data_IF_676482834504
#
_entry.id   IF_676482834504
#
_cell.length_a   1.000
_cell.length_b   1.000
_cell.length_c   1.000
_cell.angle_alpha   90.00
_cell.angle_beta   90.00
_cell.angle_gamma   90.00
#
_symmetry.space_group_name_H-M   'P 1'
#
loop_
_entity.id
_entity.type
_entity.pdbx_description
1 polymer ?
#
# COMPACT_ATOMS: atom_id res chain seq x y z
N UNK A 1 -33.82 7.48 -9.22
CA UNK A 1 -32.95 7.80 -8.65
C UNK A 1 -32.03 6.55 -7.53
N UNK A 2 -31.20 6.05 -7.62
CA UNK A 2 -30.92 4.99 -6.62
C UNK A 2 -30.33 5.82 -5.30
N UNK A 3 -30.81 4.76 -4.40
CA UNK A 3 -30.73 5.16 -2.81
C UNK A 3 -29.09 5.55 -2.50
N UNK A 4 -28.24 4.60 -3.50
CA UNK A 4 -26.88 5.31 -3.20
C UNK A 4 -26.48 7.27 -3.54
N UNK A 5 -27.57 7.77 -4.31
CA UNK A 5 -27.62 8.97 -4.59
C UNK A 5 -27.61 10.10 -3.43
N UNK A 6 -28.02 9.28 -2.69
CA UNK A 6 -28.59 10.37 -1.20
C UNK A 6 -27.66 10.00 -0.35
N UNK A 7 -26.41 9.65 -0.44
CA UNK A 7 -25.30 9.33 0.89
C UNK A 7 -24.33 9.83 0.37
N UNK A 8 -23.21 10.37 1.53
CA UNK A 8 -21.85 10.36 1.48
C UNK A 8 -21.27 9.77 0.61
N UNK A 9 -20.19 9.76 -0.36
CA UNK A 9 -19.44 9.33 -1.58
C UNK A 9 -18.10 9.78 -1.21
N UNK A 10 -17.03 9.03 -0.69
CA UNK A 10 -15.58 9.66 -0.86
C UNK A 10 -14.69 8.97 -0.99
N UNK A 11 -13.31 9.69 -2.35
CA UNK A 11 -12.30 9.08 -2.77
C UNK A 11 -10.87 10.03 -2.14
N UNK A 12 -10.41 9.46 -1.84
CA UNK A 12 -9.23 9.75 -1.14
C UNK A 12 -7.97 9.66 -1.37
N UNK A 13 -7.07 9.91 -1.65
CA UNK A 13 -5.19 9.79 -2.45
C UNK A 13 -4.48 10.29 -1.57
N UNK A 14 -4.32 9.28 -0.71
CA UNK A 14 -2.99 9.22 0.54
C UNK A 14 -1.78 9.89 -0.14
N UNK A 15 -1.03 10.63 -0.22
CA UNK A 15 0.36 10.78 -0.35
C UNK A 15 1.57 10.19 0.55
N UNK A 16 2.46 10.81 0.56
CA UNK A 16 3.93 10.47 1.52
C UNK A 16 3.53 11.62 2.05
N UNK A 17 3.13 13.19 1.38
CA UNK A 17 3.02 14.71 2.71
C UNK A 17 1.93 14.93 2.94
N UNK A 18 0.29 14.84 1.72
CA UNK A 18 -0.77 15.20 2.34
C UNK A 18 -1.65 14.03 1.27
N UNK A 19 -2.88 14.15 1.81
CA UNK A 19 -3.89 13.51 1.65
C UNK A 19 -5.05 14.15 1.16
N UNK A 20 -5.23 13.93 -0.05
CA UNK A 20 -6.65 14.59 -0.63
C UNK A 20 -7.54 13.99 -0.93
N UNK A 21 -8.89 14.59 -0.38
CA UNK A 21 -10.74 13.77 0.12
C UNK A 21 -10.74 14.70 -1.13
N UNK A 22 -11.64 13.86 -2.34
CA UNK A 22 -13.03 14.29 -2.57
C UNK A 22 -14.10 13.74 -1.84
N UNK A 23 -15.18 15.04 -1.70
CA UNK A 23 -16.37 14.15 -1.35
C UNK A 23 -17.55 14.41 -1.84
N UNK A 24 -18.51 13.81 -2.12
CA UNK A 24 -19.76 14.03 -2.48
C UNK A 24 -21.11 14.42 -1.51
N UNK A 25 -21.76 15.05 -1.15
CA UNK A 25 -22.69 15.09 -0.08
C UNK A 25 -23.73 14.42 -0.39
N UNK A 26 -24.89 14.18 -0.01
CA UNK A 26 -26.37 13.85 -0.18
C UNK A 26 -27.09 14.55 -1.35
N UNK A 27 -27.04 16.00 -1.24
CA UNK A 27 -27.43 16.60 -1.95
C UNK A 27 -26.38 17.12 -3.26
N UNK A 28 -25.87 16.37 -3.73
CA UNK A 28 -25.03 16.48 -5.34
C UNK A 28 -23.73 17.13 -4.84
N UNK A 29 -23.36 17.77 -4.19
CA UNK A 29 -22.52 18.92 -4.33
C UNK A 29 -20.91 18.02 -4.39
N UNK A 30 -19.83 18.58 -4.43
CA UNK A 30 -18.62 18.09 -4.56
C UNK A 30 -18.24 18.99 -4.41
N UNK A 31 -17.24 18.24 -3.07
CA UNK A 31 -16.22 19.33 -1.68
C UNK A 31 -14.73 18.71 -1.65
N UNK A 32 -13.77 19.60 -2.31
CA UNK A 32 -12.67 19.14 -1.49
C UNK A 32 -11.84 19.48 -0.22
N UNK A 33 -11.02 18.31 0.27
CA UNK A 33 -10.42 18.87 1.04
C UNK A 33 -9.09 18.51 1.12
N UNK A 34 -8.11 18.66 2.00
CA UNK A 34 -6.56 18.18 1.99
C UNK A 34 -6.35 18.76 3.19
N UNK A 35 -5.49 17.04 3.81
CA UNK A 35 -4.66 17.37 4.90
C UNK A 35 -3.46 16.82 5.39
N UNK A 36 -2.30 17.15 6.11
CA UNK A 36 -1.15 16.59 5.78
C UNK A 36 -1.10 14.87 6.45
N UNK A 37 -0.68 14.02 5.52
CA UNK A 37 -0.78 12.97 5.95
C UNK A 37 0.13 12.09 6.98
N UNK A 38 1.12 12.87 7.77
CA UNK A 38 1.41 12.73 9.20
C UNK A 38 1.43 14.13 9.54
N UNK A 39 0.27 13.91 10.93
CA UNK A 39 0.40 15.03 11.95
C UNK A 39 -0.14 14.59 13.32
N UNK A 40 0.58 13.24 14.30
CA UNK A 40 0.37 12.73 15.11
C UNK A 40 0.09 13.43 16.49
N UNK A 41 0.06 14.91 16.09
CA UNK A 41 -0.33 15.39 17.46
C UNK A 41 -1.45 16.21 17.13
N UNK A 42 -2.17 15.80 16.18
CA UNK A 42 -3.67 16.38 15.91
C UNK A 42 -4.59 15.15 15.54
N UNK A 43 -3.84 14.10 14.82
CA UNK A 43 -4.60 12.80 14.72
C UNK A 43 -3.55 11.90 14.25
N UNK A 44 -4.30 10.46 14.47
CA UNK A 44 -3.43 9.31 13.95
C UNK A 44 -3.44 8.77 12.37
N UNK A 45 -4.57 8.95 12.09
CA UNK A 45 -4.93 8.65 10.21
C UNK A 45 -5.82 10.40 9.30
N UNK A 46 -5.35 10.35 8.32
CA UNK A 46 -5.73 11.80 7.59
C UNK A 46 -7.12 11.57 7.47
N UNK A 47 -7.12 10.62 6.59
CA UNK A 47 -8.58 9.97 5.83
C UNK A 47 -9.54 10.02 6.85
N UNK A 48 -9.41 9.03 7.95
CA UNK A 48 -10.47 9.26 9.54
C UNK A 48 -10.77 10.97 9.58
N UNK A 49 -9.83 11.53 9.56
CA UNK A 49 -9.60 12.69 10.11
C UNK A 49 -10.61 13.61 8.92
N UNK A 50 -9.81 13.82 7.91
CA UNK A 50 -10.42 14.25 6.87
C UNK A 50 -12.26 14.12 6.69
N UNK A 51 -12.79 12.65 7.01
CA UNK A 51 -14.13 12.65 6.99
C UNK A 51 -14.88 12.64 8.01
N UNK A 52 -14.14 12.60 9.11
CA UNK A 52 -15.13 13.58 10.07
C UNK A 52 -15.15 14.98 10.15
N UNK A 53 -13.61 15.63 9.60
CA UNK A 53 -14.43 17.20 9.23
C UNK A 53 -15.51 17.66 7.99
N UNK A 54 -15.54 16.43 7.21
CA UNK A 54 -16.50 16.81 6.28
C UNK A 54 -17.80 16.08 6.98
N UNK A 55 -18.29 15.24 7.35
CA UNK A 55 -18.72 15.18 8.29
C UNK A 55 -19.68 15.60 9.52
N UNK A 56 -20.80 16.36 9.30
CA UNK A 56 -21.33 17.29 10.44
C UNK A 56 -21.46 15.39 11.70
N UNK A 57 -21.25 16.32 12.21
CA UNK A 57 -21.01 14.76 13.60
C UNK A 57 -22.03 14.73 14.81
N UNK A 58 -22.99 15.28 14.35
CA UNK A 58 -24.56 15.31 14.95
C UNK A 58 -25.48 14.75 14.45
N UNK A 59 -24.92 14.47 13.35
CA UNK A 59 -26.13 13.54 12.58
C UNK A 59 -25.90 11.97 11.98
N UNK A 60 -26.08 11.22 12.07
CA UNK A 60 -25.37 9.64 11.78
C UNK A 60 -26.20 10.05 10.33
N UNK A 61 -24.82 9.49 9.91
CA UNK A 61 -24.67 10.02 8.09
C UNK A 61 -24.16 8.79 7.24
N UNK A 62 -24.73 8.36 6.60
CA UNK A 62 -24.31 7.22 6.01
C UNK A 62 -23.56 7.46 4.74
N UNK A 63 -22.53 6.55 4.93
CA UNK A 63 -21.42 6.70 3.33
C UNK A 63 -22.17 5.48 2.62
N UNK A 64 -22.18 5.66 1.29
CA UNK A 64 -22.60 4.64 0.61
C UNK A 64 -21.37 3.77 0.00
N UNK A 65 -20.06 4.84 -0.35
CA UNK A 65 -19.07 4.88 -1.04
C UNK A 65 -17.65 5.19 -0.69
N UNK A 66 -16.42 4.16 0.12
CA UNK A 66 -15.21 4.87 0.20
C UNK A 66 -14.19 4.37 -0.84
N UNK A 67 -13.27 4.78 -1.52
CA UNK A 67 -12.48 4.66 -2.24
C UNK A 67 -11.21 5.37 -2.00
N UNK A 68 -10.26 4.17 -1.96
CA UNK A 68 -8.91 4.95 -1.32
C UNK A 68 -7.47 4.70 -2.09
N UNK A 69 -7.00 5.34 -2.67
CA UNK A 69 -5.62 5.57 -3.38
C UNK A 69 -4.49 5.59 -2.48
N UNK A 70 -3.40 4.34 -2.32
CA UNK A 70 -2.16 5.59 -2.08
C UNK A 70 -0.78 5.31 -2.79
N UNK A 71 0.03 5.99 -2.30
CA UNK A 71 1.56 6.11 -3.27
C UNK A 71 2.64 5.52 -1.99
N UNK A 72 1.97 5.66 -0.52
CA UNK A 72 3.03 5.77 0.22
C UNK A 72 3.66 4.51 0.38
N UNK A 73 3.65 3.49 -0.40
CA UNK A 73 4.50 1.83 0.00
C UNK A 73 5.25 2.36 -1.44
N UNK A 74 5.07 3.00 -2.47
CA UNK A 74 5.87 3.29 -3.80
C UNK A 74 6.74 4.33 -3.60
N UNK A 75 6.14 5.47 -2.99
CA UNK A 75 7.35 6.68 -2.88
C UNK A 75 8.67 5.39 -1.58
N UNK A 76 8.19 4.56 -0.53
CA UNK A 76 9.03 3.86 0.18
C UNK A 76 10.34 3.12 -0.32
N UNK A 77 9.74 2.75 -1.36
CA UNK A 77 10.27 1.66 -2.59
C UNK A 77 11.77 2.78 -3.49
N UNK A 78 11.34 4.22 -3.87
CA UNK A 78 11.64 4.55 -4.51
C UNK A 78 12.86 5.22 -3.59
N UNK A 79 12.29 5.96 -2.12
CA UNK A 79 13.45 6.50 -1.34
C UNK A 79 14.36 5.46 -0.69
N UNK A 80 13.80 3.75 -1.14
CA UNK A 80 14.62 3.23 -0.44
C UNK A 80 14.53 3.21 1.12
N UNK A 81 13.49 3.96 1.82
CA UNK A 81 12.93 4.12 3.06
C UNK A 81 12.08 2.56 3.35
N UNK A 82 12.25 1.83 4.60
CA UNK A 82 11.38 0.86 4.55
C UNK A 82 12.09 0.02 6.39
N UNK A 83 11.21 -0.43 7.04
CA UNK A 83 11.75 -1.55 8.21
C UNK A 83 12.40 -2.25 7.56
N UNK A 84 13.60 -2.46 8.51
CA UNK A 84 14.42 -3.93 8.35
C UNK A 84 13.47 -4.98 8.03
N UNK A 85 13.96 -5.89 7.09
CA UNK A 85 13.28 -6.43 6.70
C UNK A 85 13.84 -8.06 6.24
N UNK A 86 13.16 -9.26 6.60
CA UNK A 86 13.86 -10.81 6.51
C UNK A 86 12.83 -11.04 5.07
N UNK A 87 13.35 -11.99 4.49
CA UNK A 87 12.81 -12.88 3.11
C UNK A 87 12.75 -14.14 3.78
N UNK A 88 11.73 -14.87 4.18
CA UNK A 88 11.22 -16.21 4.55
C UNK A 88 11.11 -17.12 2.70
N UNK A 89 12.05 -17.80 2.83
CA UNK A 89 11.45 -18.41 1.09
C UNK A 89 12.03 -20.15 1.44
N UNK A 90 11.50 -20.54 0.59
CA UNK A 90 11.85 -22.31 0.48
C UNK A 90 12.97 -22.39 0.22
N UNK A 91 13.47 -23.68 0.73
CA UNK A 91 15.47 -24.58 0.44
C UNK A 91 15.23 -24.35 -0.72
N UNK A 92 16.67 -23.47 -1.22
CA UNK A 92 16.96 -24.19 -2.34
C UNK A 92 16.44 -22.76 -3.47
N UNK A 93 15.69 -21.77 -2.98
CA UNK A 93 15.17 -20.91 -3.40
C UNK A 93 16.08 -18.99 -3.25
N UNK A 94 16.48 -19.41 -1.96
CA UNK A 94 17.35 -17.85 -1.80
C UNK A 94 17.61 -17.04 -2.83
N UNK A 95 18.18 -17.47 -3.83
CA UNK A 95 18.59 -16.30 -4.82
C UNK A 95 17.35 -15.92 -6.12
N UNK A 96 16.60 -16.81 -5.76
CA UNK A 96 15.00 -16.65 -6.59
C UNK A 96 15.16 -15.07 -7.23
N UNK A 97 14.94 -13.88 -5.76
CA UNK A 97 15.05 -12.50 -6.16
C UNK A 97 15.92 -11.69 -6.95
N UNK A 98 17.31 -12.10 -6.51
CA UNK A 98 18.41 -11.99 -6.96
C UNK A 98 18.59 -12.17 -8.30
N UNK A 99 18.45 -13.40 -9.01
CA UNK A 99 18.18 -13.72 -10.42
C UNK A 99 17.12 -13.20 -10.92
N UNK A 100 16.28 -12.41 -10.41
CA UNK A 100 14.82 -12.10 -10.92
C UNK A 100 14.81 -12.69 -12.40
N UNK A 101 14.48 -11.52 -13.40
CA UNK A 101 14.67 -11.61 -15.39
C UNK A 101 15.77 -12.00 -15.71
N UNK A 102 16.79 -12.14 -15.27
CA UNK A 102 18.31 -11.97 -15.62
C UNK A 102 18.37 -10.87 -16.67
N UNK A 103 17.51 -9.33 -16.61
CA UNK A 103 17.46 -8.48 -17.37
C UNK A 103 18.96 -7.55 -17.17
N UNK A 104 19.54 -7.50 -17.92
CA UNK A 104 20.88 -6.92 -18.04
C UNK A 104 20.42 -5.40 -18.66
N UNK A 105 20.78 -4.70 -17.90
CA UNK A 105 20.74 -3.59 -18.73
C UNK A 105 21.31 -2.64 -19.54
N UNK A 106 22.68 -3.80 -19.64
CA UNK A 106 24.09 -3.63 -20.80
C UNK A 106 24.13 -4.66 -20.78
N UNK A 107 24.03 -5.49 -21.81
CA UNK A 107 24.21 -6.54 -22.06
C UNK A 107 26.13 -6.92 -22.31
N UNK A 108 26.43 -5.70 -22.60
CA UNK A 108 28.05 -5.57 -22.88
C UNK A 108 28.68 -5.30 -22.05
N UNK A 109 28.62 -4.93 -20.85
CA UNK A 109 28.40 -4.83 -19.29
C UNK A 109 29.59 -6.24 -18.86
N UNK A 110 30.97 -5.73 -18.42
CA UNK A 110 31.90 -6.84 -18.23
C UNK A 110 31.81 -6.91 -16.71
N UNK A 111 31.12 -5.71 -15.86
CA UNK A 111 30.73 -5.72 -14.63
C UNK A 111 29.07 -5.62 -14.33
N UNK A 112 28.50 -6.22 -14.00
CA UNK A 112 26.84 -6.44 -13.82
C UNK A 112 26.96 -6.05 -12.45
N UNK A 113 26.19 -4.41 -12.88
CA UNK A 113 25.44 -3.89 -11.32
C UNK A 113 23.91 -4.64 -11.07
N UNK A 114 24.11 -5.66 -10.06
CA UNK A 114 22.40 -5.78 -9.82
C UNK A 114 21.79 -4.74 -9.32
N UNK A 115 20.16 -4.69 -8.93
CA UNK A 115 19.59 -4.09 -7.95
C UNK A 115 19.67 -4.40 -6.69
N UNK A 116 19.86 -3.41 -5.94
CA UNK A 116 19.58 -3.53 -4.37
C UNK A 116 18.87 -4.10 -3.75
N UNK A 117 18.93 -5.35 -3.06
CA UNK A 117 17.68 -5.83 -2.65
C UNK A 117 17.21 -5.09 -1.19
N UNK A 118 15.64 -5.10 -1.03
CA UNK A 118 15.06 -4.79 -0.29
C UNK A 118 14.79 -5.35 1.21
N UNK A 119 15.65 -6.71 1.10
CA UNK A 119 15.89 -7.37 2.46
C UNK A 119 16.89 -7.39 2.98
N UNK A 120 17.20 -7.40 4.07
CA UNK A 120 18.16 -7.83 4.90
C UNK A 120 19.16 -9.07 4.89
N UNK A 121 18.18 -9.83 4.97
CA UNK A 121 18.67 -11.53 5.18
C UNK A 121 17.76 -12.09 4.22
N UNK A 122 18.18 -13.56 4.15
CA UNK A 122 17.13 -14.56 3.49
C UNK A 122 17.47 -15.33 4.40
N UNK A 123 16.53 -15.94 4.93
CA UNK A 123 15.96 -17.64 5.62
C UNK A 123 15.44 -18.79 4.85
N UNK A 124 16.31 -19.65 4.45
CA UNK A 124 15.75 -20.22 4.22
C UNK A 124 14.74 -21.51 4.86
N UNK A 125 13.20 -21.94 4.55
CA UNK A 125 12.70 -22.95 5.21
C UNK A 125 12.94 -24.14 4.58
N UNK A 126 13.11 -25.24 5.22
CA UNK A 126 12.25 -26.62 4.90
C UNK A 126 11.05 -26.63 4.69
N UNK A 127 10.38 -26.09 3.86
CA UNK A 127 8.99 -26.62 3.54
C UNK A 127 9.16 -26.92 2.00
N UNK A 128 7.71 -27.13 1.27
CA UNK A 128 6.88 -26.98 0.36
C UNK A 128 5.92 -27.60 0.30
N UNK A 129 4.96 -26.53 -0.31
CA UNK A 129 3.25 -26.87 -0.24
C UNK A 129 3.10 -27.35 -1.80
N UNK A 130 2.09 -28.24 -1.60
CA UNK A 130 1.57 -29.03 -2.65
C UNK A 130 0.24 -28.62 -3.02
N UNK A 131 -0.26 -28.56 -4.30
CA UNK A 131 -1.25 -27.72 -5.11
C UNK A 131 -3.18 -28.32 -3.67
N UNK A 132 -2.59 -29.14 -3.84
CA UNK A 132 -3.50 -29.48 -2.55
C UNK A 132 -3.64 -29.45 -0.85
N UNK A 133 -2.78 -28.63 -0.73
CA UNK A 133 -2.11 -27.68 0.66
C UNK A 133 -1.61 -28.48 1.67
N UNK A 134 -1.03 -29.90 1.13
CA UNK A 134 0.02 -30.63 1.78
C UNK A 134 1.63 -30.08 1.92
N UNK A 135 2.22 -30.29 3.47
CA UNK A 135 3.55 -29.75 3.07
C UNK A 135 4.31 -31.20 3.37
N UNK A 136 4.99 -31.08 2.43
CA UNK A 136 6.12 -32.26 1.82
C UNK A 136 7.33 -31.75 3.05
N UNK A 137 7.40 -32.83 3.85
CA UNK A 137 9.07 -32.32 4.29
C UNK A 137 9.91 -32.76 3.46
N UNK A 138 11.27 -33.12 3.16
CA UNK A 138 12.21 -33.02 2.08
C UNK A 138 13.02 -34.21 3.79
N UNK A 139 13.22 -35.46 3.25
CA UNK A 139 13.41 -36.66 3.30
C UNK A 139 14.99 -36.42 2.92
#
# INVERSE_FOLDING_TARGET
>A
MNKSDKQWQFWIDRGGTFTDIVARSPDGQLISHKLLSENPEQYQDAALQGIKELLDLEHTQEISTLKMGTTVGTNALLERQGEPTVLLITQGFKDCLRIAYQNRPDIFALNIQLPELLYQQVIEVEERLNTQGGSNSFE
#
